data_IF_663415400772
#
_entry.id   IF_663415400772
#
_cell.length_a   1.000
_cell.length_b   1.000
_cell.length_c   1.000
_cell.angle_alpha   90.00
_cell.angle_beta   90.00
_cell.angle_gamma   90.00
#
_symmetry.space_group_name_H-M   'P 1'
#
loop_
_entity.id
_entity.type
_entity.pdbx_description
1 polymer ?
#
# COMPACT_ATOMS: atom_id res chain seq x y z
N UNK A 1 31.07 39.94 66.27
CA UNK A 1 30.14 39.67 67.55
C UNK A 1 28.65 39.29 66.73
N UNK A 2 27.94 38.04 67.82
CA UNK A 2 26.88 37.14 67.18
C UNK A 2 26.03 37.82 66.04
N UNK A 3 25.80 37.63 65.25
CA UNK A 3 24.45 37.36 64.11
C UNK A 3 23.96 36.35 64.25
N UNK A 4 22.53 36.53 64.99
CA UNK A 4 21.08 35.29 65.01
C UNK A 4 20.31 35.86 64.32
N UNK A 5 20.33 35.20 63.00
CA UNK A 5 19.25 35.32 61.95
C UNK A 5 18.32 34.12 62.06
N UNK A 6 17.23 34.06 62.47
CA UNK A 6 16.12 32.73 62.46
C UNK A 6 15.64 32.98 60.83
N UNK A 7 15.47 32.13 60.05
CA UNK A 7 14.59 32.03 58.59
C UNK A 7 13.71 30.63 58.86
N UNK A 8 12.47 31.61 58.75
CA UNK A 8 10.92 31.25 58.53
C UNK A 8 11.14 30.23 57.40
N UNK A 9 10.55 28.91 57.31
CA UNK A 9 10.29 27.97 56.29
C UNK A 9 9.08 28.58 55.69
N UNK A 10 8.74 29.27 54.59
CA UNK A 10 7.04 29.27 54.24
C UNK A 10 7.87 28.17 52.98
N UNK A 11 6.86 27.08 52.79
CA UNK A 11 6.11 25.82 52.20
C UNK A 11 5.61 26.91 51.13
N UNK A 12 5.97 26.79 49.90
CA UNK A 12 4.94 27.30 48.67
C UNK A 12 4.50 25.69 48.04
N UNK A 13 3.16 24.87 48.43
CA UNK A 13 2.17 24.46 47.60
C UNK A 13 2.35 25.11 45.25
N UNK A 14 3.20 24.31 45.13
CA UNK A 14 2.82 24.56 44.06
C UNK A 14 2.22 23.86 42.81
N UNK A 15 1.12 23.88 43.11
CA UNK A 15 -0.13 22.92 42.62
C UNK A 15 0.56 23.02 41.19
N UNK A 16 0.91 21.89 39.97
CA UNK A 16 1.41 21.91 38.96
C UNK A 16 -0.22 21.55 38.09
N UNK A 17 -1.10 22.28 36.83
CA UNK A 17 -2.32 21.73 36.11
C UNK A 17 -1.52 20.33 35.55
N UNK A 18 -2.43 19.76 35.58
CA UNK A 18 -1.98 18.57 34.58
C UNK A 18 -2.84 19.10 33.25
N UNK A 19 -1.94 19.33 32.22
CA UNK A 19 -2.09 19.31 31.15
C UNK A 19 -2.69 17.93 30.10
N UNK A 20 -4.01 17.75 30.45
CA UNK A 20 -4.29 16.10 29.71
C UNK A 20 -4.43 17.09 28.11
N UNK A 21 -3.55 16.83 27.24
CA UNK A 21 -3.37 17.21 25.73
C UNK A 21 -4.26 15.66 25.09
N UNK A 22 -5.25 16.19 24.73
CA UNK A 22 -6.19 15.22 24.56
C UNK A 22 -5.73 14.81 23.07
N UNK A 23 -5.08 13.83 22.52
CA UNK A 23 -5.11 13.44 21.39
C UNK A 23 -6.30 13.53 20.36
N UNK A 24 -7.18 14.66 19.90
CA UNK A 24 -7.12 14.99 18.76
C UNK A 24 -6.99 14.24 17.40
N UNK A 25 -6.86 12.96 17.22
CA UNK A 25 -6.92 12.63 15.77
C UNK A 25 -7.82 12.61 14.64
N UNK A 26 -7.33 14.00 13.78
CA UNK A 26 -8.21 15.05 12.84
C UNK A 26 -8.85 13.03 12.02
N UNK A 27 -9.24 12.67 11.84
CA UNK A 27 -9.79 11.91 10.76
C UNK A 27 -10.21 13.07 9.11
N UNK A 28 -9.53 12.47 8.49
CA UNK A 28 -9.79 12.85 7.42
C UNK A 28 -10.96 13.69 7.00
N UNK A 29 -11.50 14.86 7.00
CA UNK A 29 -12.47 14.80 6.78
C UNK A 29 -13.59 14.90 5.50
N UNK A 30 -14.58 14.16 5.33
CA UNK A 30 -15.26 13.61 3.90
C UNK A 30 -15.15 14.97 2.59
N UNK A 31 -15.24 14.65 1.99
CA UNK A 31 -15.24 16.06 0.61
C UNK A 31 -16.45 16.74 0.64
N UNK A 32 -16.05 17.98 0.80
CA UNK A 32 -17.18 19.00 0.43
C UNK A 32 -18.14 18.91 -0.91
N UNK A 33 -19.21 18.31 -0.31
CA UNK A 33 -20.45 18.08 -1.22
C UNK A 33 -21.14 19.23 -1.45
N UNK A 34 -20.98 19.93 -2.45
CA UNK A 34 -21.89 20.83 -2.45
C UNK A 34 -22.94 21.18 -3.40
N UNK A 35 -24.19 22.13 -3.84
CA UNK A 35 -25.04 21.76 -4.57
C UNK A 35 -24.33 21.93 -6.12
N UNK A 36 -23.36 22.13 -6.45
CA UNK A 36 -22.63 21.99 -7.99
C UNK A 36 -21.91 20.74 -8.32
N UNK A 37 -22.31 20.15 -7.21
CA UNK A 37 -21.53 18.44 -7.59
C UNK A 37 -22.89 17.78 -8.61
N UNK A 38 -22.68 17.62 -9.69
CA UNK A 38 -23.90 16.83 -10.38
C UNK A 38 -23.67 15.78 -9.90
N UNK A 39 -24.68 14.82 -10.05
CA UNK A 39 -25.50 13.99 -9.19
C UNK A 39 -25.56 13.68 -8.02
N UNK A 40 -25.47 14.07 -7.09
CA UNK A 40 -25.37 14.25 -5.19
C UNK A 40 -27.06 14.40 -5.41
N UNK A 41 -27.58 13.13 -4.63
CA UNK A 41 -28.81 13.33 -3.94
C UNK A 41 -29.33 14.81 -2.83
N UNK A 42 -29.80 15.16 -2.91
CA UNK A 42 -30.41 16.47 -1.97
C UNK A 42 -29.89 16.89 -0.44
N UNK A 43 -30.24 15.06 -0.50
CA UNK A 43 -29.77 14.92 1.47
C UNK A 43 -28.53 14.56 1.28
N UNK A 44 -27.79 14.92 0.78
CA UNK A 44 -25.98 14.60 1.00
C UNK A 44 -25.58 16.10 0.88
N UNK A 45 -25.95 16.58 0.63
CA UNK A 45 -25.08 18.06 0.84
C UNK A 45 -24.62 18.43 2.16
N UNK A 46 -23.00 19.86 2.18
CA UNK A 46 -23.16 20.05 3.18
C UNK A 46 -24.17 20.73 4.01
N UNK A 47 -23.58 20.89 5.68
CA UNK A 47 -24.36 21.51 6.48
C UNK A 47 -25.85 21.11 6.20
N UNK A 48 -26.27 19.99 6.95
CA UNK A 48 -27.76 19.14 6.80
C UNK A 48 -27.61 18.54 8.56
N UNK A 49 -28.56 18.54 8.94
CA UNK A 49 -29.03 17.91 10.15
C UNK A 49 -30.31 17.24 10.15
N UNK A 50 -30.16 16.28 10.53
CA UNK A 50 -31.11 14.87 10.58
C UNK A 50 -31.76 14.98 11.91
N UNK A 51 -33.32 15.55 12.23
CA UNK A 51 -33.77 14.68 13.41
C UNK A 51 -35.08 13.71 13.20
N UNK A 52 -34.96 13.15 14.80
CA UNK A 52 -36.13 12.16 14.53
C UNK A 52 -37.99 13.24 15.13
N UNK A 53 -38.75 12.37 14.93
CA UNK A 53 -40.06 12.93 15.67
C UNK A 53 -40.43 12.02 16.40
N UNK A 54 -40.85 12.35 18.01
CA UNK A 54 -41.40 11.09 18.56
C UNK A 54 -42.83 10.27 17.94
N UNK A 55 -42.56 8.67 18.15
CA UNK A 55 -43.52 7.93 17.98
C UNK A 55 -44.89 8.48 18.04
N UNK A 56 -45.15 8.58 19.40
CA UNK A 56 -46.25 8.96 20.09
C UNK A 56 -47.58 10.01 19.49
N UNK A 57 -46.91 10.43 18.31
CA UNK A 57 -47.75 11.35 17.53
C UNK A 57 -47.75 11.48 15.97
N UNK A 58 -47.95 9.93 15.44
CA UNK A 58 -47.86 9.59 14.10
C UNK A 58 -48.53 10.36 12.96
N UNK A 59 -49.98 10.52 13.80
CA UNK A 59 -50.66 11.80 12.40
C UNK A 59 -50.58 13.04 12.53
N UNK A 60 -49.53 13.29 13.61
CA UNK A 60 -49.23 15.27 13.64
C UNK A 60 -47.61 14.96 13.41
N UNK A 61 -47.08 14.28 12.71
CA UNK A 61 -45.73 14.11 11.97
C UNK A 61 -45.36 15.25 11.24
N UNK A 62 -46.53 15.66 10.20
CA UNK A 62 -46.63 16.40 9.12
C UNK A 62 -46.80 18.25 10.02
N UNK A 63 -47.89 18.19 11.08
CA UNK A 63 -47.54 19.36 11.33
C UNK A 63 -46.63 19.93 12.30
N UNK A 64 -45.65 18.81 12.34
CA UNK A 64 -44.97 19.02 14.20
C UNK A 64 -43.56 19.59 13.08
N UNK A 65 -43.13 18.79 12.17
CA UNK A 65 -42.53 19.48 10.97
C UNK A 65 -42.62 20.43 10.13
N UNK A 66 -43.70 21.09 9.65
CA UNK A 66 -44.12 22.28 9.45
C UNK A 66 -43.97 23.60 10.53
N UNK A 67 -44.27 22.99 11.42
CA UNK A 67 -44.00 23.90 13.01
C UNK A 67 -42.82 23.98 13.57
N UNK A 68 -41.61 23.10 12.89
CA UNK A 68 -40.36 23.39 13.26
C UNK A 68 -39.75 24.21 12.04
N UNK A 69 -39.98 23.98 10.91
CA UNK A 69 -39.78 24.91 9.81
C UNK A 69 -39.88 26.27 10.11
N UNK A 70 -40.95 26.67 10.44
CA UNK A 70 -41.30 27.81 10.97
C UNK A 70 -40.80 28.12 12.32
N UNK A 71 -40.53 27.58 12.77
CA UNK A 71 -39.82 27.97 14.56
C UNK A 71 -38.31 28.27 13.90
N UNK A 72 -37.71 27.19 13.30
CA UNK A 72 -36.55 27.65 13.23
C UNK A 72 -35.89 28.12 11.95
N UNK A 73 -36.71 28.56 11.06
CA UNK A 73 -36.68 28.69 9.85
C UNK A 73 -35.37 28.21 8.87
N UNK A 74 -35.49 26.51 8.56
CA UNK A 74 -35.38 25.85 8.27
C UNK A 74 -35.69 25.67 6.77
N UNK A 75 -35.13 24.71 5.72
CA UNK A 75 -35.55 24.72 4.16
C UNK A 75 -35.28 23.09 4.67
N UNK A 76 -36.74 22.60 4.69
CA UNK A 76 -37.30 20.79 4.37
C UNK A 76 -36.35 20.80 3.07
N UNK A 77 -35.11 19.38 3.37
CA UNK A 77 -35.10 18.71 2.02
C UNK A 77 -35.43 17.40 2.21
N UNK A 78 -35.92 16.60 3.19
CA UNK A 78 -37.06 15.96 2.93
C UNK A 78 -37.42 15.05 4.15
N UNK A 79 -38.11 13.85 4.34
CA UNK A 79 -38.85 13.35 5.26
C UNK A 79 -39.15 11.94 4.55
N UNK A 80 -39.06 10.83 6.00
CA UNK A 80 -39.04 9.67 5.46
C UNK A 80 -40.02 8.95 6.96
N UNK A 81 -40.68 8.14 7.29
CA UNK A 81 -40.85 7.47 8.48
C UNK A 81 -39.90 6.32 8.41
N UNK A 82 -39.32 5.82 9.20
CA UNK A 82 -38.45 4.93 10.10
C UNK A 82 -39.27 3.93 10.84
N UNK A 83 -40.18 3.37 10.16
CA UNK A 83 -41.08 2.20 11.03
C UNK A 83 -40.43 1.02 11.27
N UNK A 84 -39.12 0.81 11.70
CA UNK A 84 -38.83 -0.26 12.36
C UNK A 84 -38.31 0.38 14.09
N UNK A 85 -38.15 1.41 13.88
CA UNK A 85 -38.18 2.53 15.16
C UNK A 85 -39.24 3.45 15.71
N UNK A 86 -40.29 3.18 14.91
CA UNK A 86 -41.28 4.30 15.43
C UNK A 86 -41.57 6.05 15.18
N UNK A 87 -40.16 6.11 14.27
CA UNK A 87 -40.30 7.85 14.29
C UNK A 87 -40.04 8.14 12.96
N UNK A 88 -40.47 9.65 12.77
CA UNK A 88 -40.46 10.39 11.57
C UNK A 88 -38.82 11.36 11.23
N UNK A 89 -38.30 11.00 10.46
CA UNK A 89 -36.79 11.31 10.18
C UNK A 89 -37.22 12.62 9.39
N UNK A 90 -36.48 13.69 9.52
CA UNK A 90 -36.70 14.91 8.76
C UNK A 90 -35.84 15.41 8.49
N UNK A 91 -34.96 15.99 7.50
CA UNK A 91 -33.56 16.27 6.92
C UNK A 91 -33.69 17.89 6.92
N UNK A 92 -32.85 18.74 7.51
CA UNK A 92 -33.02 20.30 7.00
C UNK A 92 -31.57 20.56 6.83
N UNK A 93 -31.85 21.69 5.79
CA UNK A 93 -30.84 22.48 5.16
C UNK A 93 -30.32 23.72 6.57
N UNK A 94 -29.29 23.84 6.87
CA UNK A 94 -28.75 24.88 7.49
C UNK A 94 -27.75 26.05 6.20
N UNK A 95 -28.77 26.88 6.86
CA UNK A 95 -28.02 28.43 5.97
C UNK A 95 -26.74 28.89 6.87
N UNK A 96 -25.48 29.07 5.65
CA UNK A 96 -24.23 29.18 5.85
C UNK A 96 -24.03 29.98 6.91
N UNK A 97 -24.88 31.14 7.42
CA UNK A 97 -24.50 32.24 7.98
C UNK A 97 -25.37 31.92 10.00
N UNK A 98 -25.54 30.55 9.65
CA UNK A 98 -26.45 29.75 11.40
C UNK A 98 -24.73 28.97 11.95
N UNK A 99 -25.02 29.43 13.20
CA UNK A 99 -24.49 28.32 13.99
C UNK A 99 -24.81 27.15 14.00
N UNK A 100 -23.85 25.97 13.27
CA UNK A 100 -24.76 24.83 13.53
C UNK A 100 -24.64 23.81 14.77
N UNK A 101 -23.49 24.08 15.98
CA UNK A 101 -23.39 24.01 16.84
C UNK A 101 -24.53 24.27 17.84
N UNK A 102 -25.01 25.38 17.48
CA UNK A 102 -25.63 26.50 18.50
C UNK A 102 -27.07 25.42 17.62
N UNK A 103 -27.47 25.52 16.88
CA UNK A 103 -28.85 24.99 15.75
C UNK A 103 -28.99 23.50 16.74
N UNK A 104 -28.12 22.55 16.31
CA UNK A 104 -27.91 21.42 17.24
C UNK A 104 -28.95 21.51 18.54
N UNK A 105 -27.63 22.72 19.87
CA UNK A 105 -28.25 22.43 21.25
C UNK A 105 -30.10 22.54 20.81
N UNK A 106 -30.23 23.86 20.11
CA UNK A 106 -31.56 24.52 20.40
C UNK A 106 -32.50 23.01 19.74
N UNK A 107 -32.14 22.44 18.83
CA UNK A 107 -33.26 21.26 18.57
C UNK A 107 -33.04 19.61 19.76
N UNK A 108 -31.98 19.82 20.16
CA UNK A 108 -31.92 19.12 21.27
C UNK A 108 -33.40 19.44 22.21
N UNK A 109 -32.55 20.78 22.86
CA UNK A 109 -33.90 21.20 23.81
C UNK A 109 -35.16 21.55 23.55
N UNK A 110 -35.56 21.20 22.11
CA UNK A 110 -37.01 20.79 21.28
C UNK A 110 -37.81 19.74 21.86
N UNK A 111 -39.12 19.95 22.71
CA UNK A 111 -39.74 18.42 23.32
C UNK A 111 -39.87 17.64 22.19
N UNK A 112 -40.00 18.25 20.94
CA UNK A 112 -40.88 18.10 19.88
C UNK A 112 -39.84 16.99 18.92
N UNK A 113 -38.66 17.33 19.23
CA UNK A 113 -37.52 16.85 18.35
C UNK A 113 -37.04 15.44 19.86
N UNK A 114 -36.91 14.02 19.39
CA UNK A 114 -36.30 12.84 20.27
C UNK A 114 -35.14 12.90 20.00
N UNK A 115 -34.67 13.08 18.96
CA UNK A 115 -33.06 13.17 18.43
C UNK A 115 -32.66 13.68 17.31
N UNK A 116 -31.33 14.77 16.97
CA UNK A 116 -30.62 15.58 16.14
C UNK A 116 -29.56 15.08 16.36
N UNK A 117 -29.20 15.40 14.93
CA UNK A 117 -27.75 15.36 14.43
C UNK A 117 -26.95 15.77 13.51
N UNK A 118 -25.76 15.90 12.97
CA UNK A 118 -25.65 16.34 11.53
C UNK A 118 -25.75 14.73 10.79
N UNK A 119 -26.47 15.26 9.65
CA UNK A 119 -26.22 14.61 8.68
C UNK A 119 -24.91 13.69 8.37
N UNK A 120 -24.78 12.82 8.40
CA UNK A 120 -23.65 11.93 8.68
C UNK A 120 -23.12 11.19 7.56
N UNK A 121 -21.91 11.57 6.72
CA UNK A 121 -21.59 10.72 5.75
C UNK A 121 -21.18 9.17 6.16
N UNK A 122 -21.00 8.07 5.38
CA UNK A 122 -20.67 6.82 5.36
C UNK A 122 -20.11 6.34 4.06
N UNK A 123 -18.59 5.73 3.92
CA UNK A 123 -18.13 5.78 3.15
C UNK A 123 -18.25 3.68 3.17
N UNK A 124 -18.59 3.47 1.76
CA UNK A 124 -18.54 2.16 1.49
C UNK A 124 -17.23 1.66 2.04
N UNK A 125 -17.23 0.54 2.38
CA UNK A 125 -15.54 0.08 3.08
C UNK A 125 -14.90 -1.21 1.68
N UNK A 126 -14.27 -0.05 0.98
CA UNK A 126 -13.76 -1.07 -0.21
C UNK A 126 -12.40 -0.26 -0.37
N UNK A 127 -11.11 -0.37 -1.16
CA UNK A 127 -10.24 -0.27 -1.54
C UNK A 127 -10.02 1.08 -2.21
N UNK A 128 -8.92 2.02 -2.42
CA UNK A 128 -9.38 3.17 -2.49
C UNK A 128 -8.87 3.47 -3.76
N UNK A 129 -9.61 2.49 -4.86
CA UNK A 129 -8.90 2.38 -6.05
C UNK A 129 -9.85 2.47 -7.41
N UNK A 130 -9.75 2.87 -7.94
CA UNK A 130 -11.00 3.06 -9.39
C UNK A 130 -10.58 2.11 -10.38
N UNK A 131 -9.10 1.51 -10.57
CA UNK A 131 -9.02 0.43 -10.89
C UNK A 131 -9.42 -1.07 -11.48
N UNK A 132 -10.23 -1.00 -12.19
CA UNK A 132 -11.37 -2.47 -12.27
C UNK A 132 -11.01 -3.54 -11.93
N UNK A 133 -9.92 -3.73 -11.45
CA UNK A 133 -9.45 -5.20 -10.77
C UNK A 133 -8.71 -5.14 -9.68
N UNK A 134 -8.78 -3.77 -8.93
CA UNK A 134 -8.29 -3.29 -7.50
C UNK A 134 -8.36 -4.82 -6.58
N UNK A 135 -10.12 -5.13 -6.60
CA UNK A 135 -10.92 -5.84 -5.72
C UNK A 135 -9.98 -7.25 -5.58
N UNK A 136 -9.65 -7.49 -6.88
CA UNK A 136 -8.83 -9.10 -7.22
C UNK A 136 -7.42 -9.00 -6.79
N UNK A 137 -6.63 -7.92 -6.49
CA UNK A 137 -5.20 -7.93 -6.17
C UNK A 137 -4.97 -8.72 -4.81
N UNK A 138 -5.21 -9.70 -4.24
CA UNK A 138 -4.66 -9.81 -3.29
C UNK A 138 -3.29 -9.74 -2.32
N UNK A 139 -2.17 -9.50 -3.65
CA UNK A 139 -1.01 -9.62 -3.77
C UNK A 139 -0.82 -8.11 -2.93
N UNK A 140 -0.92 -7.52 -3.40
CA UNK A 140 -0.63 -5.87 -3.24
C UNK A 140 -1.65 -5.60 -1.59
N UNK A 141 -2.80 -6.07 -1.83
CA UNK A 141 -3.77 -6.34 -0.42
C UNK A 141 -2.61 -7.05 0.90
N UNK A 142 -2.50 -8.27 0.43
CA UNK A 142 -1.50 -9.47 1.25
C UNK A 142 -0.33 -8.30 2.18
N UNK A 143 0.57 -7.35 1.34
CA UNK A 143 1.65 -6.72 2.02
C UNK A 143 1.26 -5.52 2.12
N UNK A 144 -0.26 -5.33 2.31
CA UNK A 144 -0.88 -3.82 3.01
C UNK A 144 0.27 -2.83 2.10
N UNK A 145 0.13 -2.70 0.83
CA UNK A 145 0.84 -1.71 -0.19
C UNK A 145 -0.25 -0.50 -0.15
N UNK A 146 -1.85 -0.35 0.16
CA UNK A 146 -2.61 0.00 -0.57
C UNK A 146 -2.67 1.19 0.46
N UNK A 147 -2.41 0.65 2.08
CA UNK A 147 -2.90 1.44 3.30
C UNK A 147 -1.27 2.49 3.18
N UNK A 148 -0.45 2.50 2.33
CA UNK A 148 0.53 3.37 2.33
C UNK A 148 0.76 4.11 1.26
N UNK A 149 0.19 3.85 0.18
CA UNK A 149 -0.08 5.13 -1.03
C UNK A 149 -0.20 6.36 -0.65
N UNK A 150 -1.21 6.78 0.30
CA UNK A 150 -1.30 8.23 0.74
C UNK A 150 0.10 8.76 1.10
N UNK A 151 0.80 7.75 1.75
CA UNK A 151 1.92 8.64 2.26
C UNK A 151 3.18 8.19 1.42
N UNK A 152 3.39 7.29 0.74
CA UNK A 152 4.09 7.04 -0.17
C UNK A 152 3.79 5.76 -1.44
N UNK A 153 4.60 6.07 -2.58
CA UNK A 153 4.21 5.72 -4.00
C UNK A 153 5.11 5.03 -4.44
N UNK A 154 6.22 5.15 -4.11
CA UNK A 154 7.52 4.68 -5.06
C UNK A 154 8.17 6.05 -5.72
N UNK A 155 7.62 7.39 -5.86
CA UNK A 155 8.28 8.57 -6.25
C UNK A 155 9.37 8.62 -6.60
N UNK A 156 9.82 9.16 -7.61
CA UNK A 156 11.31 9.34 -7.87
C UNK A 156 12.83 8.15 -7.49
N UNK A 157 11.85 7.08 -7.56
CA UNK A 157 12.88 5.81 -7.10
C UNK A 157 13.08 5.26 -8.45
N UNK A 158 14.11 4.84 -9.12
CA UNK A 158 14.66 3.62 -9.90
C UNK A 158 14.50 2.77 -9.39
N UNK A 159 13.48 1.73 -9.88
CA UNK A 159 14.13 0.09 -10.08
C UNK A 159 14.23 -0.15 -11.65
N UNK A 160 15.28 -1.32 -11.57
CA UNK A 160 15.91 -2.05 -12.32
C UNK A 160 15.32 -3.41 -12.44
N UNK A 161 14.17 -3.54 -13.64
CA UNK A 161 13.76 -5.10 -13.98
C UNK A 161 14.79 -5.38 -14.89
N UNK A 162 15.31 -6.42 -14.39
CA UNK A 162 16.84 -7.09 -14.92
C UNK A 162 16.20 -8.56 -15.55
N UNK A 163 15.22 -8.81 -16.74
CA UNK A 163 14.36 -10.01 -16.92
C UNK A 163 14.41 -10.09 -18.52
N UNK A 164 13.38 -10.81 -19.43
CA UNK A 164 13.03 -11.03 -21.06
C UNK A 164 12.55 -9.55 -21.09
N UNK A 165 12.01 -8.47 -20.51
CA UNK A 165 11.77 -7.44 -21.50
C UNK A 165 10.31 -7.34 -21.01
N UNK A 166 9.90 -5.71 -21.52
CA UNK A 166 8.40 -5.47 -20.99
C UNK A 166 7.42 -4.87 -21.77
N UNK A 167 6.63 -4.84 -22.09
CA UNK A 167 5.69 -4.32 -22.97
C UNK A 167 5.34 -2.51 -22.59
N UNK A 168 6.36 -1.78 -23.44
CA UNK A 168 6.27 -0.92 -23.23
C UNK A 168 5.45 -0.29 -23.16
N UNK A 169 4.29 -0.51 -23.99
CA UNK A 169 2.75 0.40 -24.82
C UNK A 169 1.73 0.11 -23.43
N UNK A 170 2.34 -0.90 -22.46
CA UNK A 170 1.19 -1.50 -21.62
C UNK A 170 0.39 -0.03 -20.67
N UNK A 171 -0.80 0.32 -21.19
CA UNK A 171 -1.71 1.29 -20.42
C UNK A 171 -1.48 1.57 -18.74
N UNK A 172 -1.02 0.60 -18.17
CA UNK A 172 -0.72 0.52 -16.71
C UNK A 172 0.51 0.67 -16.71
N UNK A 173 1.36 0.84 -17.78
CA UNK A 173 2.56 1.06 -17.51
C UNK A 173 3.21 2.28 -18.21
N UNK A 174 2.62 3.05 -18.97
CA UNK A 174 2.47 4.25 -19.38
C UNK A 174 2.88 5.42 -18.68
N UNK A 175 4.51 5.75 -18.83
CA UNK A 175 5.15 6.69 -17.87
C UNK A 175 5.61 6.24 -17.17
N UNK A 176 5.43 5.02 -16.40
CA UNK A 176 6.47 4.44 -15.50
C UNK A 176 7.52 3.93 -15.83
N UNK A 177 8.10 3.01 -17.12
CA UNK A 177 9.17 3.02 -17.84
C UNK A 177 9.89 4.56 -18.13
N UNK A 178 11.17 4.89 -17.56
CA UNK A 178 11.75 6.04 -17.69
C UNK A 178 13.05 5.16 -18.94
N UNK A 179 13.51 4.10 -18.52
CA UNK A 179 14.69 3.63 -19.10
C UNK A 179 14.36 2.23 -19.93
N UNK A 180 14.99 2.11 -20.73
CA UNK A 180 14.94 1.14 -21.35
C UNK A 180 16.34 0.67 -21.77
N UNK A 181 16.43 -0.79 -22.41
CA UNK A 181 18.15 -1.51 -22.57
C UNK A 181 17.53 -2.85 -23.06
N UNK A 182 18.40 -3.45 -24.17
CA UNK A 182 17.88 -4.67 -24.40
C UNK A 182 19.92 -5.33 -24.74
N UNK A 183 19.98 -5.81 -23.90
CA UNK A 183 21.48 -6.93 -23.78
C UNK A 183 21.48 -8.05 -24.79
N UNK A 184 20.30 -8.77 -25.48
CA UNK A 184 20.08 -9.59 -26.18
C UNK A 184 20.07 -9.26 -27.56
N UNK A 185 21.27 -10.13 -28.32
CA UNK A 185 21.50 -10.04 -29.33
C UNK A 185 20.26 -10.67 -30.43
N UNK A 186 19.18 -10.21 -30.98
CA UNK A 186 18.46 -10.51 -31.60
C UNK A 186 16.94 -10.08 -30.58
N UNK A 187 17.06 -9.79 -29.82
CA UNK A 187 15.83 -9.54 -28.75
C UNK A 187 15.14 -8.55 -28.67
N UNK A 188 15.16 -7.39 -29.47
CA UNK A 188 14.62 -6.25 -29.85
C UNK A 188 12.93 -6.70 -30.26
N UNK A 189 13.04 -7.86 -31.02
CA UNK A 189 11.39 -7.98 -31.61
C UNK A 189 10.69 -8.51 -30.94
N UNK A 190 11.36 -9.21 -29.97
CA UNK A 190 10.43 -9.67 -28.37
C UNK A 190 10.09 -8.74 -27.25
N UNK A 191 10.86 -8.10 -27.32
CA UNK A 191 11.18 -6.82 -25.86
C UNK A 191 9.51 -6.56 -25.32
N UNK A 192 8.45 -5.96 -26.12
CA UNK A 192 7.53 -5.60 -25.98
C UNK A 192 6.72 -6.89 -25.74
N UNK A 193 6.75 -7.94 -26.17
CA UNK A 193 5.79 -9.23 -26.06
C UNK A 193 6.36 -10.10 -25.01
N UNK A 194 7.20 -9.96 -24.60
CA UNK A 194 7.85 -10.81 -23.34
C UNK A 194 6.95 -10.79 -21.59
N UNK A 195 6.23 -11.65 -21.79
CA UNK A 195 5.03 -11.90 -20.82
C UNK A 195 5.37 -11.92 -19.24
N UNK A 196 7.06 -12.45 -18.88
CA UNK A 196 7.42 -12.65 -17.89
C UNK A 196 7.80 -10.64 -17.12
N UNK A 197 8.65 -10.65 -17.54
CA UNK A 197 9.07 -9.11 -17.85
C UNK A 197 8.10 -8.06 -17.02
N UNK A 198 6.72 -8.05 -18.09
CA UNK A 198 5.82 -6.91 -18.08
C UNK A 198 4.99 -7.80 -17.17
N UNK A 199 4.94 -9.08 -16.60
CA UNK A 199 4.42 -9.29 -15.68
C UNK A 199 4.96 -8.61 -14.15
N UNK A 200 6.43 -8.70 -13.53
CA UNK A 200 7.68 -8.34 -13.14
C UNK A 200 6.98 -6.56 -13.43
N UNK A 201 7.07 -5.58 -14.16
CA UNK A 201 6.59 -4.41 -14.14
C UNK A 201 5.15 -3.82 -13.30
N UNK A 202 4.28 -4.49 -13.68
CA UNK A 202 3.46 -4.75 -13.45
C UNK A 202 2.39 -4.52 -11.72
N UNK A 203 3.36 -5.73 -11.15
CA UNK A 203 3.39 -5.74 -9.70
C UNK A 203 4.35 -4.32 -9.08
N UNK A 204 5.21 -4.23 -9.74
CA UNK A 204 6.25 -2.95 -9.22
C UNK A 204 5.44 -2.12 -9.38
N UNK A 205 5.29 -1.37 -10.21
CA UNK A 205 4.51 -0.03 -10.60
C UNK A 205 3.54 0.16 -11.67
N UNK A 206 2.58 -0.51 -11.54
CA UNK A 206 1.31 -0.92 -12.48
C UNK A 206 0.55 0.90 -11.66
N UNK A 207 0.17 1.69 -12.67
CA UNK A 207 -0.23 3.16 -12.56
C UNK A 207 -1.96 2.97 -11.54
N UNK A 208 -1.64 3.45 -10.11
CA UNK A 208 -3.22 3.35 -9.54
C UNK A 208 -3.86 4.79 -10.28
N UNK A 209 -5.41 4.13 -10.04
CA UNK A 209 -5.82 5.16 -10.02
C UNK A 209 -6.20 5.79 -11.31
N UNK A 210 -6.32 5.11 -12.74
CA UNK A 210 -6.41 5.22 -14.06
C UNK A 210 -7.82 4.59 -14.94
N UNK A 211 -9.02 4.45 -14.28
CA UNK A 211 -9.71 3.82 -14.27
C UNK A 211 -9.51 2.28 -14.99
N UNK A 212 -8.75 1.64 -15.15
CA UNK A 212 -8.13 0.30 -15.92
C UNK A 212 -7.64 -0.67 -15.06
N UNK A 213 -7.66 -1.57 -15.31
CA UNK A 213 -6.32 -2.67 -14.78
C UNK A 213 -6.37 -3.07 -13.56
N UNK A 214 -5.05 -2.56 -13.01
CA UNK A 214 -4.72 -3.13 -11.83
C UNK A 214 -3.51 -1.71 -10.92
N UNK A 215 -2.73 -1.96 -9.98
CA UNK A 215 -2.34 -1.23 -9.35
C UNK A 215 -0.72 -1.42 -8.84
N UNK A 216 0.14 -1.67 -9.24
CA UNK A 216 1.15 -1.89 -8.52
C UNK A 216 1.53 -1.52 -7.19
N UNK A 217 2.51 -2.32 -6.17
CA UNK A 217 2.81 -2.41 -4.84
C UNK A 217 3.79 -0.70 -4.69
N UNK A 218 4.26 -0.02 -5.47
CA UNK A 218 5.35 0.99 -5.94
C UNK A 218 4.72 1.67 -7.02
N UNK A 219 3.27 2.39 -7.26
CA UNK A 219 2.61 2.80 -8.51
C UNK A 219 3.26 4.08 -9.22
N UNK A 220 4.32 4.53 -8.58
CA UNK A 220 5.29 6.11 -8.86
C UNK A 220 6.58 5.67 -9.31
N UNK A 221 6.81 4.67 -9.28
CA UNK A 221 8.24 4.05 -9.21
C UNK A 221 8.52 4.52 -10.87
N UNK A 222 10.04 4.91 -10.73
CA UNK A 222 10.35 4.66 -12.03
C UNK A 222 11.06 3.22 -12.33
N UNK A 223 10.72 3.04 -13.30
CA UNK A 223 10.98 1.42 -13.85
C UNK A 223 11.99 1.55 -14.73
N UNK A 224 12.91 0.92 -14.91
CA UNK A 224 14.18 0.59 -16.10
C UNK A 224 13.87 -0.71 -16.62
N UNK A 225 13.45 -1.24 -17.79
CA UNK A 225 13.10 -2.42 -18.48
C UNK A 225 14.91 -2.69 -19.25
N UNK A 226 14.99 -3.32 -18.26
CA UNK A 226 16.30 -4.33 -19.02
C UNK A 226 16.54 -5.81 -19.05
N UNK A 227 16.03 -5.95 -20.53
CA UNK A 227 16.49 -7.30 -20.97
C UNK A 227 17.45 -7.47 -21.09
N UNK A 228 17.85 -8.36 -20.15
CA UNK A 228 18.89 -9.29 -20.11
C UNK A 228 18.82 -11.24 -20.27
N UNK A 229 17.22 -11.91 -20.43
CA UNK A 229 16.81 -13.19 -20.93
C UNK A 229 15.79 -13.09 -22.12
N UNK A 230 15.60 -14.38 -22.43
CA UNK A 230 15.36 -14.65 -24.08
C UNK A 230 14.70 -15.85 -23.68
N UNK A 231 13.47 -16.27 -24.47
CA UNK A 231 13.20 -17.59 -24.68
C UNK A 231 13.86 -18.08 -25.95
N UNK A 232 14.15 -19.55 -25.78
CA UNK A 232 14.76 -20.30 -26.64
C UNK A 232 13.53 -20.33 -28.33
N UNK A 233 14.46 -20.58 -29.10
CA UNK A 233 13.40 -21.56 -29.98
C UNK A 233 12.92 -22.79 -29.48
N UNK A 234 11.51 -22.82 -29.24
CA UNK A 234 10.53 -24.28 -29.09
C UNK A 234 9.91 -23.70 -28.11
N UNK A 235 8.77 -24.93 -27.70
CA UNK A 235 7.85 -25.14 -27.17
C UNK A 235 8.31 -24.31 -24.94
N UNK A 236 9.74 -24.17 -24.89
CA UNK A 236 10.20 -23.85 -23.94
C UNK A 236 9.60 -22.56 -22.96
N UNK A 237 8.90 -22.64 -22.09
CA UNK A 237 8.17 -21.48 -21.37
C UNK A 237 9.40 -20.79 -20.57
N UNK A 238 10.51 -21.83 -20.05
CA UNK A 238 11.47 -21.14 -19.52
C UNK A 238 12.35 -19.90 -19.85
N UNK A 239 12.80 -18.52 -19.53
CA UNK A 239 13.96 -17.61 -20.19
C UNK A 239 14.59 -18.23 -19.62
N UNK A 240 16.03 -18.08 -20.66
CA UNK A 240 17.34 -18.09 -20.59
C UNK A 240 18.31 -16.85 -20.25
N UNK A 241 19.42 -17.03 -19.46
CA UNK A 241 19.95 -15.55 -19.27
C UNK A 241 21.07 -16.38 -19.70
N UNK A 242 22.05 -15.11 -19.85
CA UNK A 242 23.63 -15.57 -19.96
C UNK A 242 24.62 -14.62 -18.73
N UNK A 243 25.32 -15.27 -18.39
CA UNK A 243 26.45 -14.55 -17.41
C UNK A 243 26.88 -13.13 -18.44
N UNK A 244 27.15 -13.07 -20.00
CA UNK A 244 26.93 -11.76 -20.64
C UNK A 244 25.87 -10.73 -20.27
N UNK A 245 25.42 -11.45 -20.24
CA UNK A 245 23.59 -10.21 -20.84
C UNK A 245 23.49 -10.28 -19.53
N UNK A 246 23.34 -10.57 -18.16
CA UNK A 246 23.18 -9.92 -16.72
C UNK A 246 24.28 -8.85 -16.01
N UNK A 247 26.07 -9.56 -16.08
CA UNK A 247 26.29 -8.51 -16.01
C UNK A 247 26.39 -7.14 -16.66
N UNK A 248 26.23 -6.94 -18.57
CA UNK A 248 25.61 -5.75 -18.86
C UNK A 248 24.42 -5.07 -18.48
N UNK A 249 23.33 -5.83 -17.82
CA UNK A 249 22.35 -5.37 -17.28
C UNK A 249 22.56 -4.69 -16.38
N UNK A 250 23.37 -5.32 -15.53
CA UNK A 250 23.40 -4.81 -13.70
C UNK A 250 24.42 -3.35 -13.76
N UNK A 251 25.47 -3.84 -14.17
CA UNK A 251 26.48 -2.61 -14.46
C UNK A 251 25.65 -1.42 -15.37
N UNK A 252 25.34 -1.78 -16.05
CA UNK A 252 24.22 -0.36 -17.22
C UNK A 252 23.39 0.49 -15.73
N UNK A 253 22.60 -0.72 -15.09
CA UNK A 253 21.21 -0.40 -14.05
C UNK A 253 22.24 0.83 -12.86
N UNK A 254 23.13 0.11 -12.68
CA UNK A 254 24.20 0.84 -11.57
C UNK A 254 24.72 2.64 -12.39
N UNK A 255 24.76 2.55 -13.73
CA UNK A 255 25.76 3.69 -14.56
C UNK A 255 24.34 4.55 -14.42
N UNK A 256 23.11 4.20 -14.64
CA UNK A 256 22.05 4.58 -15.06
C UNK A 256 21.41 5.27 -13.28
N UNK A 257 22.19 5.00 -11.95
CA UNK A 257 21.48 5.19 -11.07
C UNK A 257 20.66 4.14 -10.26
N UNK A 258 20.16 2.88 -11.18
CA UNK A 258 19.12 2.23 -9.98
C UNK A 258 19.42 2.23 -8.85
N UNK A 259 18.00 2.63 -7.80
CA UNK A 259 18.45 2.24 -6.34
C UNK A 259 17.92 0.94 -6.02
N UNK A 260 17.17 0.00 -6.86
CA UNK A 260 17.03 -1.29 -6.23
C UNK A 260 16.88 -2.14 -8.07
N UNK A 261 17.57 -3.25 -7.71
CA UNK A 261 17.63 -3.72 -8.78
C UNK A 261 16.67 -5.67 -8.33
N UNK A 262 15.60 -5.63 -9.02
CA UNK A 262 14.73 -7.00 -9.15
C UNK A 262 15.68 -8.04 -10.24
N UNK A 263 16.32 -8.83 -9.79
CA UNK A 263 16.14 -10.13 -10.03
C UNK A 263 15.57 -11.53 -10.13
N UNK A 264 14.59 -11.38 -10.97
CA UNK A 264 13.32 -12.48 -10.94
C UNK A 264 14.07 -13.36 -12.15
N UNK A 265 15.06 -13.92 -11.38
CA UNK A 265 15.67 -15.32 -12.26
C UNK A 265 16.73 -16.09 -10.79
N UNK A 266 17.10 -17.14 -10.89
CA UNK A 266 18.02 -17.91 -10.45
C UNK A 266 18.99 -19.14 -11.77
N UNK A 267 20.02 -19.41 -11.03
CA UNK A 267 21.06 -19.92 -11.96
C UNK A 267 22.34 -20.47 -10.78
N UNK A 268 23.59 -20.90 -11.81
CA UNK A 268 24.40 -21.42 -10.90
C UNK A 268 25.20 -20.22 -10.30
N UNK A 269 26.12 -20.53 -9.52
CA UNK A 269 26.89 -19.44 -8.56
C UNK A 269 27.70 -18.95 -10.05
N UNK A 270 28.00 -17.76 -10.12
CA UNK A 270 28.49 -16.64 -11.03
C UNK A 270 29.26 -15.63 -10.26
N UNK A 271 30.85 -15.92 -10.35
CA UNK A 271 32.21 -14.69 -9.51
C UNK A 271 31.91 -13.41 -10.26
N UNK A 272 31.31 -13.29 -11.34
CA UNK A 272 31.33 -11.89 -12.31
C UNK A 272 29.97 -11.39 -11.40
N UNK A 273 29.18 -11.89 -11.76
CA UNK A 273 27.67 -11.44 -11.09
C UNK A 273 27.97 -10.94 -9.20
N UNK A 274 28.40 -12.13 -8.36
CA UNK A 274 28.74 -11.56 -7.39
C UNK A 274 29.35 -10.26 -7.07
N UNK A 275 30.41 -10.19 -7.78
CA UNK A 275 31.44 -9.29 -7.78
C UNK A 275 30.45 -7.99 -8.16
N UNK A 276 29.76 -7.88 -8.94
CA UNK A 276 28.71 -6.72 -9.62
C UNK A 276 27.94 -6.32 -8.34
N UNK A 277 27.16 -7.51 -7.63
CA UNK A 277 25.94 -7.17 -6.83
C UNK A 277 27.01 -6.45 -5.57
N UNK A 278 27.99 -7.16 -5.57
CA UNK A 278 29.17 -6.30 -4.56
C UNK A 278 28.90 -4.80 -4.34
N UNK A 279 29.59 -4.50 -5.82
CA UNK A 279 29.59 -2.95 -6.20
C UNK A 279 28.18 -2.26 -6.20
N UNK A 280 27.11 -3.02 -6.50
CA UNK A 280 25.77 -2.37 -6.31
C UNK A 280 25.45 -2.31 -4.75
N UNK A 281 26.09 -2.95 -3.54
CA UNK A 281 25.83 -3.09 -2.16
C UNK A 281 27.00 -1.49 -1.92
N UNK A 282 28.16 -1.51 -2.38
CA UNK A 282 28.67 -0.21 -2.18
C UNK A 282 28.32 1.13 -2.49
N UNK A 283 27.36 0.80 -3.51
CA UNK A 283 26.58 2.14 -3.81
C UNK A 283 25.72 2.21 -2.94
N UNK A 284 25.11 1.68 -2.20
CA UNK A 284 23.96 1.50 -1.40
C UNK A 284 22.40 0.85 -2.22
N UNK A 285 22.99 0.54 -3.08
CA UNK A 285 22.00 -0.52 -4.13
C UNK A 285 21.13 -2.04 -3.53
N UNK A 286 19.78 -1.72 -3.61
CA UNK A 286 19.15 -3.27 -2.82
C UNK A 286 18.99 -4.19 -3.92
N UNK A 287 19.79 -5.49 -3.97
CA UNK A 287 19.42 -6.05 -4.66
C UNK A 287 18.29 -6.89 -4.13
N UNK A 288 17.04 -7.42 -5.05
CA UNK A 288 15.99 -8.49 -4.30
C UNK A 288 16.22 -9.63 -5.36
N UNK A 289 15.89 -10.39 -5.39
CA UNK A 289 16.50 -12.23 -6.05
C UNK A 289 15.36 -12.75 -5.54
N UNK A 290 14.65 -13.87 -6.78
CA UNK A 290 13.57 -15.11 -6.58
C UNK A 290 14.57 -15.93 -5.77
N UNK A 291 14.13 -16.68 -5.30
CA UNK A 291 14.83 -18.28 -5.03
C UNK A 291 14.13 -19.11 -6.18
N UNK A 292 14.68 -20.35 -5.88
CA UNK A 292 14.36 -21.49 -7.29
C UNK A 292 13.38 -21.63 -6.42
N UNK A 293 12.56 -22.16 -7.33
CA UNK A 293 11.47 -23.13 -7.06
C UNK A 293 11.30 -24.76 -5.97
N UNK A 294 10.83 -24.91 -5.05
CA UNK A 294 10.79 -25.39 -3.92
C UNK A 294 11.08 -27.26 -4.34
N UNK A 295 10.49 -27.32 -5.83
CA UNK A 295 10.47 -28.72 -6.45
C UNK A 295 12.24 -29.30 -7.36
N UNK A 296 12.55 -27.72 -7.79
CA UNK A 296 13.84 -27.70 -8.14
C UNK A 296 15.45 -27.84 -7.62
N UNK A 297 15.45 -29.25 -7.01
CA UNK A 297 16.83 -28.62 -6.37
C UNK A 297 17.09 -28.97 -4.79
N UNK A 298 15.76 -30.32 -4.09
CA UNK A 298 16.02 -30.61 -2.67
C UNK A 298 16.15 -28.98 -2.10
N UNK A 299 15.44 -28.15 -2.11
CA UNK A 299 15.60 -27.10 -1.10
C UNK A 299 16.84 -26.20 -1.20
N UNK A 300 17.22 -25.89 -2.12
CA UNK A 300 18.40 -25.11 -2.83
C UNK A 300 17.71 -23.40 -2.85
N UNK A 301 18.38 -22.12 -2.31
CA UNK A 301 17.72 -20.93 -2.39
C UNK A 301 18.11 -20.79 -4.05
N UNK A 302 19.64 -21.01 -4.53
CA UNK A 302 20.19 -20.96 -5.59
C UNK A 302 20.75 -19.48 -5.87
N UNK A 303 21.42 -19.09 -7.23
CA UNK A 303 22.36 -17.86 -7.37
C UNK A 303 21.09 -16.96 -7.86
N UNK A 304 21.02 -15.84 -7.74
CA UNK A 304 21.97 -14.68 -7.01
C UNK A 304 21.18 -14.57 -5.59
N UNK A 305 20.36 -15.07 -5.28
CA UNK A 305 19.47 -14.99 -3.59
C UNK A 305 20.08 -15.57 -2.75
N UNK A 306 21.27 -16.76 -2.91
CA UNK A 306 21.56 -17.47 -2.09
C UNK A 306 23.04 -16.06 -1.24
N UNK A 307 23.53 -15.00 -1.77
CA UNK A 307 24.53 -14.27 -1.49
C UNK A 307 23.90 -13.34 -0.56
N UNK A 308 24.22 -13.64 0.68
CA UNK A 308 24.19 -12.95 1.89
C UNK A 308 24.13 -11.12 1.62
N UNK A 309 24.30 -10.43 0.75
CA UNK A 309 23.82 -8.94 0.41
C UNK A 309 22.76 -8.82 -0.50
N UNK A 310 22.26 -10.19 -1.21
CA UNK A 310 21.10 -10.36 -1.43
C UNK A 310 20.01 -10.36 -0.86
N UNK A 311 18.75 -9.23 -1.19
CA UNK A 311 17.33 -10.17 -0.17
C UNK A 311 16.62 -10.92 -1.08
N UNK A 312 16.78 -12.61 -0.53
CA UNK A 312 16.06 -13.44 -0.95
C UNK A 312 14.24 -13.78 -0.71
N UNK A 313 14.06 -14.00 -2.01
CA UNK A 313 12.35 -13.58 -1.79
C UNK A 313 11.82 -15.32 -1.89
N UNK A 314 10.85 -16.07 -1.38
CA UNK A 314 9.78 -16.73 -1.85
C UNK A 314 8.56 -16.56 -1.70
N UNK A 315 7.77 -17.29 -2.44
CA UNK A 315 6.47 -17.25 -2.69
C UNK A 315 5.44 -17.70 -1.81
N UNK A 316 4.46 -16.72 -1.12
CA UNK A 316 3.41 -17.07 -0.52
C UNK A 316 2.17 -17.26 -0.72
N UNK A 317 1.43 -18.40 -0.84
CA UNK A 317 -0.09 -18.55 -1.74
C UNK A 317 -0.74 -17.65 -0.47
N UNK A 318 -2.13 -17.64 -1.20
CA UNK A 318 -3.12 -16.12 -1.02
C UNK A 318 -3.96 -16.91 0.65
N UNK A 319 -3.63 -17.95 0.96
CA UNK A 319 -3.46 -18.67 2.62
C UNK A 319 -2.10 -17.83 3.25
N UNK A 320 -0.97 -17.26 2.94
CA UNK A 320 -0.42 -16.96 3.62
C UNK A 320 0.46 -18.28 4.05
N UNK A 321 0.94 -18.99 3.54
CA UNK A 321 1.49 -20.54 3.33
C UNK A 321 2.45 -20.11 2.37
N UNK A 322 4.00 -20.12 3.41
CA UNK A 322 5.04 -20.22 2.51
C UNK A 322 6.24 -20.96 3.54
N UNK A 323 7.13 -21.94 2.45
CA UNK A 323 7.97 -22.89 2.76
C UNK A 323 9.33 -22.69 2.56
N UNK A 324 10.01 -22.16 3.53
CA UNK A 324 11.26 -21.92 3.51
C UNK A 324 12.31 -23.28 2.92
N UNK A 325 13.26 -22.53 1.67
CA UNK A 325 14.20 -23.10 1.36
C UNK A 325 15.04 -24.28 2.29
N UNK A 326 15.68 -25.29 2.32
CA UNK A 326 16.10 -26.29 3.43
C UNK A 326 17.75 -25.71 3.79
N UNK A 327 17.78 -24.80 2.62
CA UNK A 327 19.41 -24.23 2.17
C UNK A 327 19.61 -23.00 3.28
N UNK A 328 18.39 -22.15 3.59
CA UNK A 328 18.17 -20.94 3.87
C UNK A 328 19.08 -20.93 5.65
N UNK A 329 19.75 -20.18 5.86
CA UNK A 329 20.20 -19.81 7.13
C UNK A 329 18.97 -19.02 7.72
N UNK A 330 18.76 -19.59 9.27
CA UNK A 330 18.03 -18.62 9.93
C UNK A 330 17.38 -16.86 9.27
N UNK A 331 16.66 -16.15 9.02
CA UNK A 331 16.16 -15.03 8.97
C UNK A 331 16.81 -14.66 7.68
N UNK A 332 17.27 -15.30 6.78
CA UNK A 332 18.67 -14.65 5.40
C UNK A 332 17.18 -14.59 4.30
N UNK A 333 16.15 -15.24 4.58
CA UNK A 333 14.95 -15.29 3.51
C UNK A 333 13.45 -14.38 3.74
N UNK A 334 13.19 -13.57 2.92
CA UNK A 334 11.81 -13.13 3.22
C UNK A 334 10.72 -13.94 2.32
N UNK A 335 9.60 -14.04 2.84
CA UNK A 335 8.22 -14.09 1.97
C UNK A 335 7.58 -12.80 1.04
N UNK A 336 6.81 -13.17 0.16
CA UNK A 336 6.01 -11.95 -0.29
C UNK A 336 4.45 -13.02 -0.84
N UNK A 337 3.65 -12.63 -1.45
CA UNK A 337 3.18 -13.21 -2.24
C UNK A 337 3.39 -13.50 -3.51
N UNK A 338 3.06 -14.66 -4.22
CA UNK A 338 3.65 -15.29 -5.53
C UNK A 338 2.96 -16.46 -6.20
N UNK A 339 1.64 -16.69 -5.44
CA UNK A 339 1.15 -17.77 -6.49
C UNK A 339 -0.22 -17.00 -6.71
N UNK A 340 -0.77 -17.03 -7.85
CA UNK A 340 -2.18 -16.65 -8.91
C UNK A 340 -2.31 -15.01 -8.54
N UNK A 341 -1.17 -14.57 -8.93
CA UNK A 341 -0.85 -13.02 -8.64
C UNK A 341 -1.31 -12.69 -10.57
N UNK A 342 -3.03 -11.77 -10.41
CA UNK A 342 -3.06 -11.05 -11.32
C UNK A 342 -1.65 -9.67 -11.18
N UNK A 343 -1.38 -9.64 -12.77
CA UNK A 343 -0.27 -8.65 -13.49
C UNK A 343 -0.43 -8.71 -14.63
N UNK A 344 -0.19 -7.59 -15.43
CA UNK A 344 -0.02 -6.77 -16.84
C UNK A 344 0.69 -7.94 -17.50
N UNK A 345 0.38 -8.73 -18.56
CA UNK A 345 0.86 -8.91 -19.45
C UNK A 345 0.51 -8.53 -20.59
N UNK A 346 1.23 -8.60 -21.95
CA UNK A 346 2.02 -8.03 -23.50
C UNK A 346 0.29 -7.89 -23.44
N UNK A 347 0.41 -6.93 -25.02
CA UNK A 347 -0.93 -6.48 -25.53
C UNK A 347 -2.00 -6.41 -25.16
N UNK A 348 -2.00 -4.90 -23.99
CA UNK A 348 -3.04 -4.46 -23.35
C UNK A 348 -3.61 -5.46 -22.34
N UNK A 349 -3.36 -6.70 -22.34
CA UNK A 349 -3.92 -7.84 -21.25
C UNK A 349 -3.56 -8.13 -19.81
N UNK A 350 -4.21 -8.96 -19.00
CA UNK A 350 -4.07 -9.23 -17.64
C UNK A 350 -4.28 -10.58 -17.47
N UNK A 351 -3.55 -11.02 -16.64
CA UNK A 351 -3.54 -12.84 -16.08
C UNK A 351 -2.84 -12.70 -14.75
N UNK A 352 -3.30 -14.66 -14.64
CA UNK A 352 -2.93 -14.55 -13.17
C UNK A 352 -1.33 -15.74 -13.78
N UNK A 353 -0.29 -14.97 -12.90
CA UNK A 353 1.59 -15.91 -12.82
C UNK A 353 1.64 -16.19 -11.18
N UNK A 354 1.97 -17.09 -11.22
CA UNK A 354 3.35 -17.91 -10.20
C UNK A 354 4.53 -18.17 -10.33
N UNK A 355 5.13 -17.69 -9.14
CA UNK A 355 6.32 -17.68 -9.08
C UNK A 355 7.19 -16.79 -7.95
N UNK A 356 8.51 -17.31 -7.26
CA UNK A 356 9.02 -16.48 -6.30
C UNK A 356 9.39 -15.00 -7.51
N UNK A 357 9.68 -15.23 -8.75
CA UNK A 357 9.53 -14.20 -9.20
C UNK A 357 8.49 -12.79 -8.81
N UNK A 358 7.69 -12.96 -8.74
CA UNK A 358 6.16 -11.70 -8.26
C UNK A 358 6.77 -11.37 -6.97
N UNK A 359 7.14 -12.56 -6.26
CA UNK A 359 7.17 -12.65 -4.80
C UNK A 359 8.60 -11.38 -4.81
N UNK A 360 9.55 -11.28 -5.39
CA UNK A 360 10.52 -10.53 -5.54
C UNK A 360 10.20 -9.68 -5.87
N UNK A 361 9.56 -9.07 -7.14
CA UNK A 361 8.51 -8.19 -7.79
C UNK A 361 7.77 -6.93 -6.45
N UNK A 362 7.04 -7.85 -6.07
CA UNK A 362 6.47 -7.30 -4.60
C UNK A 362 6.99 -6.48 -3.55
N UNK A 363 8.51 -7.24 -3.28
CA UNK A 363 9.67 -6.85 -2.09
C UNK A 363 10.09 -5.71 -2.56
N UNK A 364 10.48 -5.92 -3.64
CA UNK A 364 11.22 -4.47 -5.10
C UNK A 364 10.27 -3.53 -4.77
N UNK A 365 8.95 -3.66 -5.07
CA UNK A 365 8.04 -2.02 -4.84
C UNK A 365 8.29 -1.97 -3.48
N UNK A 366 8.20 -2.66 -2.41
CA UNK A 366 8.21 -2.13 -0.76
C UNK A 366 9.24 -1.29 -0.14
N UNK A 367 10.39 -2.12 -1.07
CA UNK A 367 12.06 -1.37 -0.75
C UNK A 367 11.69 0.21 -1.48
N UNK A 368 11.15 0.31 -2.78
CA UNK A 368 10.79 1.48 -3.51
C UNK A 368 9.75 2.81 -2.65
N UNK A 369 8.71 2.09 -1.87
CA UNK A 369 8.14 2.59 -0.96
C UNK A 369 9.03 3.24 0.59
N UNK A 370 9.71 2.33 0.58
CA UNK A 370 10.86 2.89 2.31
C UNK A 370 11.88 3.77 1.75
N UNK A 371 12.27 4.14 0.03
CA UNK A 371 13.30 4.84 -0.12
C UNK A 371 12.57 5.75 -0.48
N UNK A 372 11.38 6.33 -1.31
CA UNK A 372 10.65 7.58 -0.93
C UNK A 372 10.70 8.24 0.06
N UNK A 373 9.97 7.61 1.39
CA UNK A 373 10.20 8.17 2.56
C UNK A 373 11.53 8.50 3.37
N UNK A 374 12.25 7.51 3.23
CA UNK A 374 13.29 7.48 3.56
C UNK A 374 14.94 7.43 2.67
N UNK A 375 15.39 8.26 1.70
CA UNK A 375 16.33 8.27 0.65
C UNK A 375 17.77 7.46 0.91
N UNK A 376 17.93 7.40 2.40
CA UNK A 376 19.24 6.38 2.31
C UNK A 376 19.28 5.50 3.50
N UNK A 377 18.43 4.68 3.54
CA UNK A 377 18.89 3.56 4.24
C UNK A 377 19.80 2.40 3.36
N UNK A 378 20.64 1.81 3.41
CA UNK A 378 21.56 1.07 3.40
C UNK A 378 20.95 -0.79 3.31
N UNK A 379 21.31 -1.29 1.92
CA UNK A 379 20.13 -2.33 1.73
C UNK A 379 20.23 -3.40 3.17
N UNK A 380 21.38 -3.70 3.94
CA UNK A 380 20.72 -4.02 5.38
C UNK A 380 20.08 -3.79 6.05
N UNK A 381 19.64 -2.34 6.18
CA UNK A 381 18.98 -1.86 7.04
C UNK A 381 17.42 -1.65 6.63
N UNK A 382 17.38 -1.85 4.88
CA UNK A 382 16.09 -2.08 4.82
C UNK A 382 15.55 -3.67 4.45
N UNK A 383 16.71 -4.86 4.80
CA UNK A 383 16.60 -6.23 4.81
C UNK A 383 16.06 -6.00 6.64
N UNK A 384 16.75 -5.74 7.16
CA UNK A 384 16.18 -5.67 8.81
C UNK A 384 15.41 -5.38 9.06
N UNK A 385 14.57 -3.98 8.41
CA UNK A 385 13.50 -3.68 8.60
C UNK A 385 12.23 -4.43 8.39
N UNK A 386 12.52 -4.62 6.76
CA UNK A 386 11.48 -5.99 6.36
C UNK A 386 11.17 -7.14 7.60
N UNK A 387 11.98 -7.82 7.69
CA UNK A 387 12.65 -9.15 8.61
C UNK A 387 11.57 -8.28 9.90
N UNK A 388 11.86 -7.60 10.09
CA UNK A 388 11.43 -7.16 11.90
C UNK A 388 10.06 -6.94 12.02
N UNK A 389 9.65 -6.37 10.61
CA UNK A 389 8.00 -5.89 10.85
C UNK A 389 7.11 -7.38 9.63
N UNK A 390 7.71 -7.62 9.61
CA UNK A 390 7.17 -8.97 9.08
C UNK A 390 6.20 -9.81 9.86
N UNK A 391 5.22 -10.76 8.82
CA UNK A 391 3.87 -11.29 9.47
C UNK A 391 4.34 -12.62 9.68
N UNK A 392 4.10 -13.43 10.48
CA UNK A 392 4.73 -15.34 10.12
C UNK A 392 3.91 -15.54 9.55
N UNK A 393 4.33 -16.40 8.44
CA UNK A 393 3.87 -17.22 7.74
C UNK A 393 3.37 -18.45 8.05
N UNK A 394 2.35 -19.09 7.58
CA UNK A 394 1.60 -20.48 7.66
C UNK A 394 2.20 -21.47 7.68
N UNK A 395 2.06 -22.72 8.33
CA UNK A 395 3.13 -23.73 8.27
C UNK A 395 4.17 -23.89 7.29
N UNK A 396 5.06 -23.33 8.01
CA UNK A 396 6.58 -22.65 7.55
C UNK A 396 7.44 -24.19 7.53
N UNK A 397 6.64 -25.05 8.11
CA UNK A 397 7.45 -26.55 7.95
C UNK A 397 8.85 -26.96 8.89
N UNK A 398 9.07 -26.08 10.06
CA UNK A 398 9.69 -26.42 10.77
C UNK A 398 9.54 -25.74 12.27
N UNK A 399 10.01 -26.23 13.46
CA UNK A 399 9.79 -26.05 14.51
C UNK A 399 10.18 -24.37 15.54
N UNK A 400 9.68 -23.99 16.34
CA UNK A 400 9.35 -22.63 16.59
C UNK A 400 10.42 -21.29 16.80
N UNK A 401 11.29 -21.74 16.47
CA UNK A 401 12.73 -20.76 16.67
C UNK A 401 13.12 -20.05 15.41
N UNK A 402 12.54 -20.14 14.16
CA UNK A 402 13.04 -18.85 13.21
C UNK A 402 11.95 -19.12 12.20
N UNK A 403 10.90 -18.14 12.39
CA UNK A 403 9.57 -18.08 11.86
C UNK A 403 10.16 -17.58 10.21
N UNK A 404 9.83 -17.47 9.51
CA UNK A 404 9.40 -17.53 7.70
C UNK A 404 8.85 -16.09 7.94
N UNK A 405 8.93 -14.27 7.70
CA UNK A 405 8.13 -13.32 7.19
C UNK A 405 7.68 -13.40 5.62
N UNK A 406 6.50 -13.23 6.13
CA UNK A 406 5.62 -12.36 5.12
C UNK A 406 5.90 -11.18 5.28
N UNK A 407 6.16 -10.16 4.40
CA UNK A 407 6.49 -8.81 3.99
C UNK A 407 5.24 -7.92 3.97
N UNK A 408 5.63 -6.79 4.82
CA UNK A 408 4.39 -5.34 5.31
C UNK A 408 4.96 -4.47 4.92
N UNK A 409 4.49 -3.61 3.82
CA UNK A 409 4.56 -2.51 3.85
C UNK A 409 4.60 -1.54 4.70
N UNK A 410 2.95 -1.41 5.62
CA UNK A 410 2.71 -0.75 6.18
C UNK A 410 3.54 -0.56 7.92
N UNK A 411 3.52 -2.29 7.82
CA UNK A 411 4.07 -2.23 9.27
C UNK A 411 5.81 -1.59 8.81
N UNK A 412 6.24 -1.69 7.88
CA UNK A 412 7.68 -1.35 7.71
C UNK A 412 7.65 -0.07 7.70
N UNK A 413 7.04 0.99 7.40
CA UNK A 413 6.58 2.45 7.41
C UNK A 413 6.38 3.21 8.64
N UNK A 414 5.07 2.28 9.08
CA UNK A 414 4.94 2.79 10.87
C UNK A 414 6.39 2.73 11.39
N UNK A 415 7.11 1.84 11.31
CA UNK A 415 8.32 1.38 12.64
C UNK A 415 9.81 2.37 12.10
N UNK A 416 9.35 3.41 10.68
CA UNK A 416 10.18 4.81 10.47
C UNK A 416 9.45 5.84 11.03
N UNK A 417 8.06 6.24 11.38
CA UNK A 417 7.69 7.08 11.86
C UNK A 417 6.71 7.60 10.69
N UNK A 418 6.70 6.96 9.80
CA UNK A 418 5.73 7.81 8.26
C UNK A 418 4.87 7.48 8.56
N UNK A 419 4.30 6.19 8.68
CA UNK A 419 2.49 6.01 8.84
C UNK A 419 2.30 5.67 10.04
N UNK A 420 0.98 7.05 11.06
CA UNK A 420 0.76 7.19 12.10
C UNK A 420 0.04 5.90 12.56
N UNK A 421 -0.62 5.04 11.60
CA UNK A 421 -1.31 3.58 11.91
C UNK A 421 -1.67 2.62 11.13
N UNK A 422 -1.43 1.43 11.30
CA UNK A 422 -1.66 0.37 10.55
C UNK A 422 -2.47 -0.61 11.39
N UNK A 423 -3.70 -1.00 10.81
CA UNK A 423 -4.55 -1.78 11.49
C UNK A 423 -3.47 -3.10 12.32
N UNK A 424 -3.83 -3.40 13.29
CA UNK A 424 -3.14 -4.86 13.67
C UNK A 424 -3.91 -6.29 12.98
N UNK A 425 -3.04 -7.01 12.50
CA UNK A 425 -3.63 -8.41 11.58
C UNK A 425 -4.60 -9.37 12.31
#
# INVERSE_FOLDING_TARGET
>A
MKLTMRITWIIALLAWPLLMAGCSGQTAQPPRLTPATEGVPKQLLERQVIITLTSDAKAEWDRTTASLVQTYDLPQVGAFPLSSIGVQCVVFQVPSDRSLPELIARLEADPRVESVQPNQFFQGQGLPYNDQYAQHQYGAQAVRAALVHPHATGRGVKVAVIDTGVDTTHPDLQGRIVTMANFVAGGKASFDRDRHGTAIAGVIAAKANNDIGIFGVAPEADLMALKACWHGSGTSQSALCSSWTLARAVDFALQEGARILNLSLAGPTDPLLDRLLRQALSQDVIAVAATLPPQRQRGDIGFPASLDHVIAVVSSDPQGHARRPASAADNTVLAAPGVDILTTTPQQTYDFLSGSSLAAAHVSGIAALLLEDHPSPTPVRVRALLQATSRPARNAGAPPSATLGIVDACAALRRLESVSSCPAS
#
